data_IF_277816296542
#
_entry.id   IF_277816296542
#
_cell.length_a   1.000
_cell.length_b   1.000
_cell.length_c   1.000
_cell.angle_alpha   90.00
_cell.angle_beta   90.00
_cell.angle_gamma   90.00
#
_symmetry.space_group_name_H-M   'P 1'
#
loop_
_entity.id
_entity.type
_entity.pdbx_description
1 polymer ?
#
# COMPACT_ATOMS: atom_id res chain seq x y z
N UNK A 1 -6.29 6.20 -17.31
CA UNK A 1 -5.33 5.21 -18.21
C UNK A 1 -4.25 4.77 -17.51
N UNK A 2 -4.30 2.87 -17.73
CA UNK A 2 -3.00 2.23 -17.67
C UNK A 2 -2.33 2.51 -16.33
N UNK A 3 -1.97 1.40 -15.83
CA UNK A 3 -0.31 0.72 -15.14
C UNK A 3 0.13 1.19 -16.13
N UNK A 4 1.65 1.44 -15.61
CA UNK A 4 2.67 1.60 -16.36
C UNK A 4 3.57 0.71 -17.67
N UNK A 5 3.32 -0.55 -16.35
CA UNK A 5 4.43 -1.68 -17.14
C UNK A 5 3.70 -2.79 -17.88
N UNK A 6 2.52 -2.78 -17.58
CA UNK A 6 1.45 -3.17 -18.57
C UNK A 6 0.36 -2.43 -18.95
N UNK A 7 0.35 -2.18 -20.44
CA UNK A 7 -0.43 -1.05 -20.26
C UNK A 7 -2.03 -2.03 -20.69
N UNK A 8 -2.03 -2.64 -19.15
CA UNK A 8 -3.71 -2.89 -19.11
C UNK A 8 -4.16 -2.59 -17.89
N UNK A 9 -5.12 -1.89 -17.45
CA UNK A 9 -5.42 -0.80 -16.41
C UNK A 9 -6.16 -1.97 -15.23
N UNK A 10 -6.11 -2.11 -14.05
CA UNK A 10 -7.69 -2.59 -13.16
C UNK A 10 -8.28 -1.73 -12.47
N UNK A 11 -8.98 -2.42 -12.85
CA UNK A 11 -10.61 -0.89 -12.47
C UNK A 11 -11.17 -1.05 -10.82
N UNK A 12 -10.71 -2.00 -10.65
CA UNK A 12 -11.46 -2.42 -9.16
C UNK A 12 -11.19 -3.62 -8.90
N UNK A 13 -11.39 -4.41 -7.50
CA UNK A 13 -11.74 -5.72 -6.98
C UNK A 13 -13.28 -6.01 -7.01
N UNK A 14 -13.78 -7.19 -6.61
CA UNK A 14 -15.06 -8.02 -5.82
C UNK A 14 -14.52 -8.16 -4.94
N UNK A 15 -14.88 -8.00 -3.54
CA UNK A 15 -14.57 -8.51 -2.44
C UNK A 15 -15.78 -9.67 -1.81
N UNK A 16 -16.15 -10.57 -1.56
CA UNK A 16 -17.45 -10.80 -1.31
C UNK A 16 -17.28 -11.97 0.23
N UNK A 17 -17.42 -11.04 1.29
CA UNK A 17 -17.63 -11.94 2.75
C UNK A 17 -18.82 -13.59 2.49
N UNK A 18 -18.44 -14.06 3.38
CA UNK A 18 -19.74 -15.01 4.04
C UNK A 18 -21.05 -14.70 3.96
N UNK A 19 -22.29 -15.55 3.55
CA UNK A 19 -23.30 -15.09 3.56
C UNK A 19 -23.58 -14.06 4.77
N UNK A 20 -24.36 -13.28 4.87
CA UNK A 20 -25.29 -12.91 5.68
C UNK A 20 -24.58 -11.46 6.52
N UNK A 21 -23.15 -11.60 5.68
CA UNK A 21 -22.40 -10.35 5.82
C UNK A 21 -23.18 -9.04 5.72
N UNK A 22 -22.37 -7.87 6.30
CA UNK A 22 -23.13 -6.06 5.65
C UNK A 22 -21.64 -5.66 5.73
N UNK A 23 -21.76 -4.50 5.08
CA UNK A 23 -20.56 -3.81 4.60
C UNK A 23 -20.95 -2.18 5.32
N UNK A 24 -19.90 -1.60 6.18
CA UNK A 24 -20.36 -0.48 7.08
C UNK A 24 -18.92 0.27 6.61
N UNK A 25 -19.11 1.62 6.39
CA UNK A 25 -18.49 2.62 6.37
C UNK A 25 -17.95 3.37 8.02
N UNK A 26 -16.71 3.04 8.53
CA UNK A 26 -16.13 2.80 9.72
C UNK A 26 -16.40 4.09 10.17
N UNK A 27 -16.59 5.01 9.46
CA UNK A 27 -16.66 6.63 10.44
C UNK A 27 -18.44 6.74 10.76
N UNK A 28 -18.97 6.60 9.77
CA UNK A 28 -20.73 7.01 10.17
C UNK A 28 -21.26 5.65 10.33
N UNK A 29 -21.03 4.05 10.23
CA UNK A 29 -21.40 2.64 10.33
C UNK A 29 -22.48 2.92 9.52
N UNK A 30 -22.94 3.67 8.57
CA UNK A 30 -23.76 3.41 7.81
C UNK A 30 -23.29 1.95 6.50
N UNK A 31 -23.89 1.26 5.93
CA UNK A 31 -24.08 0.47 4.80
C UNK A 31 -23.21 1.21 3.57
N UNK A 32 -23.10 0.38 3.07
CA UNK A 32 -22.09 0.96 1.96
C UNK A 32 -21.81 -0.20 0.82
N UNK A 33 -21.91 0.05 0.09
CA UNK A 33 -21.44 -1.09 -1.06
C UNK A 33 -20.25 -1.06 -2.03
N UNK A 34 -19.40 0.15 -1.46
CA UNK A 34 -17.94 0.26 -1.87
C UNK A 34 -16.83 1.18 -0.85
N UNK A 35 -15.82 0.69 -1.07
CA UNK A 35 -14.75 1.18 -0.34
C UNK A 35 -13.67 0.49 0.37
N UNK A 36 -12.49 1.17 -0.13
CA UNK A 36 -11.09 0.58 -0.30
C UNK A 36 -11.34 -0.11 1.79
N UNK A 37 -11.53 0.70 2.95
CA UNK A 37 -12.11 0.41 4.27
C UNK A 37 -13.03 0.54 4.77
N UNK A 38 -13.42 -1.03 4.95
CA UNK A 38 -15.37 -1.08 4.91
C UNK A 38 -15.05 -1.72 6.55
N UNK A 39 -16.07 -1.82 7.34
CA UNK A 39 -16.39 -2.78 8.28
C UNK A 39 -17.20 -3.96 7.97
N UNK A 40 -16.69 -4.96 8.42
CA UNK A 40 -17.58 -6.52 7.94
C UNK A 40 -18.09 -6.69 9.20
N UNK A 41 -19.32 -6.88 9.36
CA UNK A 41 -20.19 -7.29 10.41
C UNK A 41 -20.66 -8.74 9.97
N UNK A 42 -20.51 -9.76 10.47
CA UNK A 42 -20.49 -11.19 10.56
C UNK A 42 -20.39 -12.08 11.28
N UNK A 43 -20.65 -13.53 10.97
CA UNK A 43 -20.43 -14.16 12.31
C UNK A 43 -19.40 -15.38 12.01
N UNK A 44 -19.55 -15.62 10.90
CA UNK A 44 -18.38 -16.57 9.93
C UNK A 44 -16.87 -16.39 10.37
N UNK A 45 -16.16 -17.62 10.97
CA UNK A 45 -14.66 -17.48 10.87
C UNK A 45 -14.15 -16.86 9.37
N UNK A 46 -12.91 -15.99 9.39
CA UNK A 46 -12.29 -15.34 8.06
C UNK A 46 -10.67 -15.37 8.01
N UNK A 47 -10.47 -16.29 9.22
CA UNK A 47 -9.05 -16.28 9.38
C UNK A 47 -8.87 -17.63 11.17
N UNK A 48 -7.70 -17.88 10.69
CA UNK A 48 -7.44 -18.56 12.43
C UNK A 48 -7.46 -17.80 13.27
N UNK A 49 -8.44 -17.85 14.49
CA UNK A 49 -8.16 -17.35 15.78
C UNK A 49 -9.11 -15.61 15.12
N UNK A 50 -9.59 -15.61 14.30
CA UNK A 50 -10.72 -14.23 13.94
C UNK A 50 -11.73 -14.69 13.15
N UNK A 51 -12.97 -14.46 14.09
CA UNK A 51 -14.28 -14.63 13.60
C UNK A 51 -15.46 -13.12 14.01
N UNK A 52 -16.31 -13.10 13.17
CA UNK A 52 -17.56 -12.31 13.43
C UNK A 52 -16.87 -10.73 12.76
N UNK A 53 -17.34 -10.09 13.63
CA UNK A 53 -17.30 -8.57 12.70
C UNK A 53 -15.51 -7.74 12.67
N UNK A 54 -14.66 -7.75 11.81
CA UNK A 54 -13.84 -6.89 11.28
C UNK A 54 -13.22 -5.74 10.39
N UNK A 55 -12.24 -4.83 10.41
CA UNK A 55 -12.48 -4.09 9.87
C UNK A 55 -11.29 -4.48 8.65
N UNK A 56 -11.65 -3.97 7.10
CA UNK A 56 -10.79 -4.71 6.13
C UNK A 56 -10.32 -3.12 5.81
N UNK A 57 -9.29 -3.84 4.92
CA UNK A 57 -8.45 -3.03 4.31
C UNK A 57 -8.04 -3.71 2.72
N UNK A 58 -8.67 -2.95 1.36
CA UNK A 58 -8.40 -3.56 0.31
C UNK A 58 -7.34 -2.87 -0.18
N UNK A 59 -6.34 -3.21 -0.31
CA UNK A 59 -4.81 -2.75 -0.89
C UNK A 59 -4.88 -3.70 -2.42
N UNK A 60 -4.88 -2.51 -3.68
CA UNK A 60 -3.92 -2.90 -4.82
C UNK A 60 -2.96 -2.73 -4.54
N UNK A 61 -1.81 -3.13 -4.78
CA UNK A 61 -0.78 -3.08 -4.75
C UNK A 61 -0.38 -2.70 -6.19
N UNK A 62 0.46 -1.92 -6.62
CA UNK A 62 1.11 -1.01 -7.55
C UNK A 62 2.93 -0.73 -7.50
N UNK A 63 3.54 -1.01 -8.21
CA UNK A 63 4.92 -0.69 -8.94
C UNK A 63 4.82 0.93 -9.46
N UNK A 64 4.31 1.58 -9.41
CA UNK A 64 4.08 3.30 -9.83
C UNK A 64 2.96 4.11 -9.53
N UNK A 65 3.12 4.84 -9.06
CA UNK A 65 2.28 6.07 -9.62
C UNK A 65 2.82 7.52 -10.13
N UNK A 66 2.35 8.00 -11.37
CA UNK A 66 2.81 8.55 -12.36
C UNK A 66 3.67 10.08 -11.10
N UNK A 67 2.46 10.68 -10.98
CA UNK A 67 2.57 11.76 -10.25
C UNK A 67 3.60 11.98 -8.79
N UNK A 68 4.23 10.39 -8.69
CA UNK A 68 5.07 10.44 -7.47
C UNK A 68 6.96 10.23 -8.03
N UNK A 69 6.71 9.94 -9.16
CA UNK A 69 8.20 9.63 -9.73
C UNK A 69 9.09 10.43 -9.21
N UNK A 70 9.99 10.18 -9.19
CA UNK A 70 11.29 10.76 -8.67
C UNK A 70 12.94 9.79 -9.56
N UNK A 71 13.85 11.29 -9.21
CA UNK A 71 14.79 11.11 -9.81
C UNK A 71 15.68 10.70 -9.00
N UNK A 72 16.43 9.42 -9.13
CA UNK A 72 17.65 8.94 -8.51
C UNK A 72 19.12 9.68 -8.72
N UNK A 73 19.36 10.32 -7.33
CA UNK A 73 20.49 11.34 -7.85
C UNK A 73 22.15 10.46 -7.46
N UNK A 74 22.14 9.29 -6.58
CA UNK A 74 23.67 8.50 -6.19
C UNK A 74 23.16 7.29 -6.81
N UNK A 75 24.31 6.15 -6.86
CA UNK A 75 24.26 5.10 -7.51
C UNK A 75 23.74 4.65 -9.15
N UNK A 76 23.54 5.88 -9.79
CA UNK A 76 23.47 5.50 -11.29
C UNK A 76 24.70 5.07 -12.09
N UNK A 77 24.61 4.23 -13.30
CA UNK A 77 25.64 4.67 -14.06
C UNK A 77 25.38 6.02 -14.79
N UNK A 78 26.69 5.65 -15.03
CA UNK A 78 26.70 7.19 -15.59
C UNK A 78 26.08 7.92 -16.89
N UNK A 79 26.16 8.79 -17.22
CA UNK A 79 25.66 9.06 -18.50
C UNK A 79 23.35 9.19 -18.27
N UNK A 80 23.05 8.99 -17.24
CA UNK A 80 21.84 9.52 -17.41
C UNK A 80 20.89 10.43 -16.85
N UNK A 81 20.59 11.68 -17.88
CA UNK A 81 20.01 12.41 -17.52
C UNK A 81 19.02 12.55 -16.81
N UNK A 82 18.51 13.68 -16.44
CA UNK A 82 17.23 13.70 -16.13
C UNK A 82 16.15 14.56 -16.91
N UNK A 83 16.12 14.36 -18.47
CA UNK A 83 15.51 14.11 -19.90
C UNK A 83 15.18 12.63 -20.31
N UNK A 84 16.53 11.67 -19.68
CA UNK A 84 16.40 10.43 -20.12
C UNK A 84 15.97 9.56 -19.38
N UNK A 85 15.22 10.43 -18.03
CA UNK A 85 14.58 10.02 -16.81
C UNK A 85 13.17 9.79 -17.02
N UNK A 86 12.85 11.32 -17.52
CA UNK A 86 11.76 11.27 -18.18
C UNK A 86 11.18 10.63 -19.12
N UNK A 87 11.64 10.79 -20.02
CA UNK A 87 11.45 9.76 -21.22
C UNK A 87 11.65 8.86 -21.19
N UNK A 88 12.38 7.92 -20.35
CA UNK A 88 12.07 6.51 -20.19
C UNK A 88 11.00 6.41 -18.87
N UNK A 89 10.10 5.36 -19.87
CA UNK A 89 8.71 5.11 -19.34
C UNK A 89 7.46 5.83 -19.91
N UNK A 90 7.45 6.95 -20.37
CA UNK A 90 6.64 7.49 -21.00
C UNK A 90 5.72 6.78 -22.35
N UNK A 91 4.79 6.88 -22.15
CA UNK A 91 4.03 6.14 -23.02
C UNK A 91 2.73 6.72 -23.76
N UNK A 92 1.83 6.14 -24.37
CA UNK A 92 0.33 6.99 -24.87
C UNK A 92 -0.56 7.00 -23.59
N UNK A 93 -0.02 5.89 -23.21
CA UNK A 93 -1.18 5.07 -21.78
C UNK A 93 -0.62 5.66 -20.56
N UNK A 94 0.37 6.21 -20.72
CA UNK A 94 1.03 6.45 -19.13
C UNK A 94 2.09 7.83 -19.49
N UNK A 95 1.70 9.02 -18.96
CA UNK A 95 2.28 10.46 -19.49
C UNK A 95 3.06 10.32 -17.94
N UNK A 96 4.27 10.69 -17.79
CA UNK A 96 5.03 10.98 -17.00
C UNK A 96 5.14 12.37 -16.75
N UNK A 97 5.17 13.53 -15.52
CA UNK A 97 5.20 14.08 -14.93
C UNK A 97 6.17 16.00 -16.30
N UNK A 98 6.48 16.56 -16.33
CA UNK A 98 6.85 17.42 -17.11
C UNK A 98 8.54 17.24 -15.97
N UNK A 99 8.55 17.50 -14.88
CA UNK A 99 9.41 17.41 -13.89
C UNK A 99 8.98 16.40 -12.62
N UNK A 100 10.37 16.00 -12.61
CA UNK A 100 10.20 14.81 -11.47
C UNK A 100 11.10 15.56 -10.13
N UNK A 101 10.35 15.24 -9.02
CA UNK A 101 11.39 15.55 -7.78
C UNK A 101 12.69 14.59 -7.99
N UNK A 102 13.63 15.08 -6.91
CA UNK A 102 14.88 14.19 -6.50
C UNK A 102 14.18 13.14 -4.97
N UNK A 103 14.98 11.92 -5.25
CA UNK A 103 14.23 10.98 -4.47
C UNK A 103 14.91 11.50 -2.73
N UNK A 104 13.81 10.82 -2.11
CA UNK A 104 14.00 11.57 -0.62
C UNK A 104 15.38 11.01 0.28
N UNK A 105 16.05 10.07 -0.20
CA UNK A 105 16.79 9.18 -0.51
C UNK A 105 18.08 8.85 -1.33
N UNK A 106 19.16 9.87 -1.24
CA UNK A 106 20.39 9.32 -2.29
C UNK A 106 20.93 8.11 -2.62
N UNK A 107 20.97 6.72 -1.94
CA UNK A 107 21.15 6.01 -1.93
C UNK A 107 20.01 5.11 -2.31
N UNK A 108 19.44 5.09 -3.49
CA UNK A 108 17.95 4.05 -3.58
C UNK A 108 18.52 3.82 -4.88
N UNK A 109 18.65 2.21 -4.68
CA UNK A 109 18.63 0.98 -5.96
C UNK A 109 17.21 1.44 -6.67
N UNK A 110 17.57 2.12 -7.76
CA UNK A 110 15.92 1.61 -9.04
C UNK A 110 16.36 2.54 -10.74
N UNK A 111 17.88 2.52 -10.94
CA UNK A 111 17.75 3.16 -12.07
C UNK A 111 17.73 4.35 -12.16
N UNK A 112 16.92 4.59 -13.50
CA UNK A 112 17.10 6.41 -13.66
C UNK A 112 16.02 7.41 -12.75
N UNK A 113 15.19 6.85 -12.45
CA UNK A 113 13.99 7.10 -11.43
C UNK A 113 12.94 6.03 -10.94
N UNK A 114 12.99 6.57 -9.79
CA UNK A 114 12.01 5.65 -9.42
C UNK A 114 10.27 6.28 -9.33
N UNK A 115 9.24 5.20 -8.90
CA UNK A 115 8.08 5.91 -9.08
C UNK A 115 7.82 5.55 -7.72
N UNK A 116 8.41 4.72 -7.07
CA UNK A 116 7.80 3.98 -5.56
C UNK A 116 6.74 2.75 -5.59
N UNK A 117 6.58 2.29 -4.79
CA UNK A 117 5.11 1.22 -4.51
C UNK A 117 4.49 2.13 -4.22
N UNK A 118 2.85 1.69 -4.16
CA UNK A 118 1.36 2.11 -4.27
C UNK A 118 0.46 1.29 -3.88
N UNK A 119 -0.31 1.66 -2.79
CA UNK A 119 -1.59 1.22 -3.09
C UNK A 119 -2.89 1.45 -3.04
N UNK A 120 -3.52 1.26 -4.28
CA UNK A 120 -4.96 1.74 -5.13
C UNK A 120 -4.49 2.60 -5.66
N UNK A 121 -3.38 2.71 -6.46
CA UNK A 121 -2.66 3.61 -7.27
C UNK A 121 -2.33 4.81 -6.26
N UNK A 122 -2.51 4.99 -4.89
CA UNK A 122 -1.73 6.41 -4.18
C UNK A 122 -0.23 5.86 -3.45
N UNK A 123 0.38 6.75 -3.62
CA UNK A 123 1.82 7.22 -2.59
C UNK A 123 1.72 8.50 -2.19
N UNK A 124 2.48 8.12 -0.76
CA UNK A 124 2.49 9.37 0.32
C UNK A 124 3.89 9.94 -0.26
N UNK A 125 4.44 11.00 -1.25
CA UNK A 125 5.83 11.12 -1.67
C UNK A 125 6.42 11.50 -0.87
N UNK A 126 7.22 10.62 0.37
CA UNK A 126 8.29 11.42 1.00
C UNK A 126 9.15 12.63 0.54
N UNK A 127 9.43 12.48 -0.90
CA UNK A 127 10.39 13.60 -1.15
C UNK A 127 9.90 15.10 -1.36
N UNK A 128 8.18 15.09 -1.63
CA UNK A 128 7.35 15.79 -2.15
C UNK A 128 6.91 16.64 -0.67
N UNK A 129 6.81 15.90 0.98
CA UNK A 129 6.88 15.78 1.79
C UNK A 129 8.39 16.98 2.64
N UNK A 130 9.25 16.48 1.73
CA UNK A 130 10.91 17.09 1.82
C UNK A 130 11.14 18.60 0.90
N UNK A 131 10.53 18.30 -0.10
CA UNK A 131 10.37 19.51 -0.84
C UNK A 131 9.43 20.78 -0.08
N UNK A 132 8.40 20.24 0.63
CA UNK A 132 7.64 21.17 0.95
C UNK A 132 7.70 21.89 2.57
N UNK A 133 8.67 20.70 3.36
CA UNK A 133 9.46 20.88 4.43
C UNK A 133 10.66 20.21 4.74
N UNK A 134 11.56 20.80 4.58
CA UNK A 134 13.07 19.86 4.73
C UNK A 134 13.47 19.70 6.38
N UNK A 135 12.61 19.76 7.38
CA UNK A 135 12.87 19.42 8.57
C UNK A 135 12.71 17.44 8.43
N UNK A 136 13.18 16.90 7.90
CA UNK A 136 13.04 15.62 8.27
C UNK A 136 12.29 14.89 9.30
N UNK A 137 12.65 15.23 10.76
CA UNK A 137 11.65 15.27 12.16
C UNK A 137 10.07 15.04 11.72
N UNK A 138 10.18 15.99 10.37
CA UNK A 138 8.59 16.10 10.57
C UNK A 138 7.61 15.48 9.36
N UNK A 139 8.76 14.70 8.90
CA UNK A 139 8.72 13.66 7.28
C UNK A 139 6.50 13.16 7.55
N UNK A 140 6.42 12.57 9.21
CA UNK A 140 5.36 11.77 9.21
C UNK A 140 4.47 12.57 9.47
N UNK A 141 4.59 13.90 10.16
CA UNK A 141 3.83 14.19 11.05
C UNK A 141 1.86 14.99 10.19
N UNK A 142 1.40 14.54 10.37
CA UNK A 142 -0.11 14.98 9.79
C UNK A 142 -0.47 17.01 10.19
N UNK A 143 0.63 17.00 11.34
CA UNK A 143 0.14 18.30 11.35
C UNK A 143 0.92 19.66 10.65
N UNK A 144 1.90 18.93 9.73
CA UNK A 144 2.45 19.76 8.96
C UNK A 144 2.13 19.35 7.34
N UNK A 145 2.45 17.79 7.69
CA UNK A 145 1.67 18.14 5.61
C UNK A 145 0.57 17.46 5.72
N UNK A 146 -0.70 16.94 6.53
CA UNK A 146 -2.08 16.54 6.48
C UNK A 146 -1.99 14.85 6.57
N UNK A 147 -2.95 13.97 6.95
CA UNK A 147 -2.72 12.68 6.70
C UNK A 147 -2.37 12.42 5.32
N UNK A 148 -1.52 10.86 5.09
CA UNK A 148 -1.21 10.67 3.69
C UNK A 148 -2.50 10.32 2.58
N UNK A 149 -2.07 10.33 1.72
CA UNK A 149 -3.28 10.30 0.21
C UNK A 149 -3.68 9.00 0.24
N UNK A 150 -3.18 7.82 0.95
CA UNK A 150 -3.26 6.24 0.80
C UNK A 150 -4.03 6.41 1.69
N UNK A 151 -4.82 4.85 1.79
CA UNK A 151 -5.87 4.47 2.02
C UNK A 151 -5.80 4.91 4.13
N UNK A 152 -6.06 5.15 5.33
CA UNK A 152 -6.63 4.95 6.48
C UNK A 152 -7.12 4.16 6.91
N UNK A 153 -6.46 3.15 7.39
CA UNK A 153 -7.41 2.25 8.55
C UNK A 153 -7.45 3.09 9.97
N UNK A 154 -7.67 3.03 10.74
CA UNK A 154 -8.26 3.32 11.92
C UNK A 154 -9.23 2.10 12.96
N UNK A 155 -8.57 2.06 13.84
CA UNK A 155 -9.16 0.18 14.92
C UNK A 155 -8.79 0.76 16.35
N UNK A 156 -9.64 0.62 17.12
CA UNK A 156 -9.57 -0.39 18.32
C UNK A 156 -8.87 -1.15 18.81
N UNK A 157 -7.45 -1.30 19.69
CA UNK A 157 -6.92 -2.26 20.19
C UNK A 157 -7.68 -3.36 20.27
N UNK A 158 -7.03 -4.31 19.62
CA UNK A 158 -7.96 -5.61 20.03
C UNK A 158 -8.96 -6.22 18.55
N UNK A 159 -9.30 -4.67 17.61
CA UNK A 159 -10.13 -5.30 17.10
C UNK A 159 -9.56 -5.88 16.05
N UNK A 160 -10.04 -7.02 15.20
CA UNK A 160 -9.99 -7.78 13.84
C UNK A 160 -9.36 -7.11 13.13
N UNK A 161 -8.83 -7.34 12.08
CA UNK A 161 -8.07 -6.40 11.10
C UNK A 161 -8.12 -7.39 10.21
N UNK A 162 -8.33 -7.06 8.94
CA UNK A 162 -7.93 -7.76 7.54
C UNK A 162 -7.63 -7.14 6.63
N UNK A 163 -6.58 -7.76 5.87
CA UNK A 163 -5.53 -6.60 4.55
C UNK A 163 -6.16 -7.82 3.95
N UNK A 164 -6.69 -7.29 2.71
CA UNK A 164 -7.28 -7.93 1.63
C UNK A 164 -5.99 -7.05 0.46
N UNK A 165 -4.88 -8.38 0.51
CA UNK A 165 -3.51 -7.72 -0.64
C UNK A 165 -4.10 -7.95 -1.98
N UNK A 166 -3.70 -7.72 -3.15
CA UNK A 166 -4.12 -8.04 -4.25
C UNK A 166 -2.88 -7.24 -5.23
N UNK A 167 -2.17 -8.03 -6.00
CA UNK A 167 -1.39 -8.02 -7.14
C UNK A 167 -1.57 -8.16 -8.50
N UNK A 168 -2.58 -7.96 -9.44
CA UNK A 168 -3.28 -8.12 -10.34
C UNK A 168 -2.72 -7.05 -11.82
N UNK A 169 -2.05 -6.03 -11.12
CA UNK A 169 -1.86 -4.80 -12.24
C UNK A 169 -0.94 -4.47 -12.99
N UNK A 170 0.38 -4.95 -12.27
CA UNK A 170 1.67 -4.59 -12.58
C UNK A 170 2.93 -5.39 -12.98
N UNK A 171 3.66 -5.40 -12.84
CA UNK A 171 5.37 -6.45 -13.51
C UNK A 171 6.37 -6.60 -12.21
N UNK A 172 6.02 -5.83 -11.06
CA UNK A 172 6.64 -5.72 -10.17
C UNK A 172 6.16 -6.42 -8.56
N UNK A 173 7.33 -7.19 -8.22
CA UNK A 173 7.33 -7.95 -6.92
C UNK A 173 7.10 -7.63 -6.10
N UNK A 174 6.22 -6.90 -5.03
CA UNK A 174 6.52 -6.21 -4.03
C UNK A 174 6.23 -6.95 -2.64
N UNK A 175 6.15 -5.95 -1.52
CA UNK A 175 6.39 -6.52 -0.15
C UNK A 175 5.69 -5.94 0.54
N UNK A 176 4.99 -6.59 1.36
CA UNK A 176 3.59 -5.70 2.37
C UNK A 176 4.56 -5.81 3.79
N UNK A 177 4.40 -4.68 4.60
CA UNK A 177 4.78 -4.16 6.32
C UNK A 177 3.70 -3.53 7.01
N UNK A 178 3.44 -4.29 7.99
CA UNK A 178 2.62 -3.04 8.62
C UNK A 178 3.62 -3.22 10.23
N UNK A 179 3.96 -1.82 10.49
CA UNK A 179 4.71 -2.06 11.54
C UNK A 179 4.24 -2.45 12.58
N UNK A 180 4.96 -3.25 13.90
CA UNK A 180 4.77 -3.80 14.81
C UNK A 180 3.85 -5.12 14.91
N UNK A 181 3.49 -5.40 13.75
CA UNK A 181 2.35 -6.57 13.10
C UNK A 181 3.02 -7.77 12.75
N UNK A 182 2.21 -8.79 12.49
CA UNK A 182 2.43 -9.96 11.66
C UNK A 182 1.04 -10.46 11.41
N UNK A 183 1.48 -11.61 10.36
CA UNK A 183 0.21 -12.42 9.77
C UNK A 183 0.93 -13.64 9.14
N UNK A 184 -0.60 -14.78 9.14
CA UNK A 184 0.04 -15.81 8.56
C UNK A 184 -0.42 -15.81 6.78
N UNK A 185 0.16 -16.10 6.18
CA UNK A 185 -0.23 -16.23 4.62
C UNK A 185 -1.15 -17.51 4.71
N UNK A 186 -1.13 -18.61 5.30
CA UNK A 186 -2.23 -19.22 5.11
C UNK A 186 -3.13 -19.15 6.24
N UNK A 187 -4.22 -18.35 6.07
CA UNK A 187 -4.99 -17.60 7.02
C UNK A 187 -5.54 -18.30 7.95
N UNK A 188 -6.23 -19.83 7.90
CA UNK A 188 -7.17 -20.75 8.11
C UNK A 188 -6.18 -21.72 8.71
N UNK A 189 -4.70 -21.76 7.91
CA UNK A 189 -3.91 -22.95 9.50
C UNK A 189 -3.32 -22.08 9.83
N UNK A 190 -3.74 -22.97 11.23
CA UNK A 190 -2.94 -22.75 12.67
C UNK A 190 -1.45 -22.53 12.87
N UNK A 191 -1.08 -23.91 11.44
CA UNK A 191 0.13 -24.05 11.77
C UNK A 191 0.89 -23.61 10.84
N UNK A 192 0.53 -22.39 10.00
CA UNK A 192 1.29 -21.82 8.82
C UNK A 192 2.20 -20.57 9.94
N UNK A 193 3.52 -20.53 9.73
CA UNK A 193 4.31 -19.08 10.14
C UNK A 193 3.67 -18.22 9.96
N UNK A 194 4.08 -17.78 11.56
CA UNK A 194 3.62 -15.68 11.28
C UNK A 194 4.76 -15.10 10.78
N UNK A 195 4.50 -14.06 10.07
CA UNK A 195 5.89 -13.30 9.32
C UNK A 195 5.06 -11.56 9.52
N UNK A 196 6.56 -11.07 9.52
CA UNK A 196 6.41 -9.92 9.74
C UNK A 196 6.32 -8.73 8.17
N UNK A 197 6.42 -9.61 7.57
CA UNK A 197 6.59 -9.12 5.59
C UNK A 197 6.08 -10.41 5.02
N UNK A 198 5.20 -9.76 3.93
CA UNK A 198 4.53 -10.80 3.11
C UNK A 198 5.11 -10.19 1.73
N UNK A 199 5.88 -10.92 0.70
CA UNK A 199 6.37 -10.86 -0.41
C UNK A 199 5.07 -11.77 -1.22
N UNK A 200 4.67 -10.71 -2.42
CA UNK A 200 3.40 -10.85 -3.36
C UNK A 200 4.05 -10.21 -4.69
N UNK A 201 3.57 -11.66 -5.62
CA UNK A 201 4.18 -11.97 -7.10
C UNK A 201 2.85 -11.33 -7.66
N UNK A 202 3.46 -11.49 -9.38
CA UNK A 202 2.60 -11.45 -10.00
C UNK A 202 1.04 -12.18 -9.76
N UNK A 203 -0.15 -11.57 -9.83
CA UNK A 203 -1.57 -12.58 -10.40
C UNK A 203 -1.96 -13.05 -8.91
N UNK A 204 -0.85 -12.72 -7.84
CA UNK A 204 -1.17 -13.26 -6.12
C UNK A 204 -1.95 -12.03 -5.33
N UNK A 205 -2.61 -12.88 -4.58
CA UNK A 205 -3.96 -12.52 -3.79
C UNK A 205 -3.30 -12.99 -2.03
N UNK A 206 -3.13 -11.83 -1.37
CA UNK A 206 -3.16 -12.91 0.41
C UNK A 206 -4.21 -12.15 1.20
N UNK A 207 -4.67 -13.06 1.75
CA UNK A 207 -5.86 -12.35 2.95
C UNK A 207 -4.98 -12.32 4.52
N UNK A 208 -4.52 -11.13 4.81
CA UNK A 208 -3.71 -11.09 5.90
C UNK A 208 -4.59 -10.66 7.59
N UNK A 209 -4.80 -11.58 8.37
CA UNK A 209 -5.85 -11.42 9.30
C UNK A 209 -4.76 -11.09 10.89
N UNK A 210 -5.13 -10.12 11.55
CA UNK A 210 -4.41 -9.74 12.63
C UNK A 210 -5.19 -8.89 13.48
N UNK A 211 -4.44 -8.44 14.37
CA UNK A 211 -5.40 -7.76 15.61
C UNK A 211 -4.48 -5.86 15.54
N UNK A 212 -5.41 -5.25 15.40
CA UNK A 212 -5.00 -4.17 16.18
C UNK A 212 -4.38 -3.83 17.24
N UNK A 213 -3.16 -2.99 17.16
CA UNK A 213 -2.04 -2.67 18.49
C UNK A 213 -0.83 -4.04 18.05
N UNK A 214 -1.27 -4.53 17.06
CA UNK A 214 -0.22 -5.65 17.10
C UNK A 214 0.54 -6.31 18.20
N UNK A 215 1.75 -7.14 17.92
CA UNK A 215 2.19 -7.88 19.36
C UNK A 215 2.30 -7.05 20.81
N UNK A 216 2.42 -5.58 20.62
CA UNK A 216 2.42 -5.01 21.73
C UNK A 216 1.29 -4.54 22.52
N UNK A 217 0.25 -4.71 21.76
CA UNK A 217 -1.44 -4.18 21.78
C UNK A 217 -1.46 -2.63 22.40
N UNK A 218 -0.62 -2.17 21.59
CA UNK A 218 -0.60 -0.81 22.02
C UNK A 218 -1.28 0.29 20.61
N UNK A 219 -1.66 1.52 21.33
CA UNK A 219 -2.42 2.57 20.99
C UNK A 219 -1.39 2.78 19.88
N UNK A 220 -1.20 3.70 18.86
CA UNK A 220 -0.61 4.53 18.66
C UNK A 220 -0.76 3.90 16.58
N UNK A 221 -0.24 5.28 15.82
CA UNK A 221 0.04 5.04 14.06
C UNK A 221 1.12 4.33 13.62
N UNK A 222 0.76 3.42 12.58
CA UNK A 222 1.38 2.44 12.50
C UNK A 222 1.96 2.45 10.76
N UNK A 223 3.17 2.53 10.62
CA UNK A 223 3.48 2.56 9.03
C UNK A 223 3.10 1.20 8.14
N UNK A 224 2.41 1.08 7.48
CA UNK A 224 2.07 0.31 6.36
C UNK A 224 2.86 0.81 5.24
N UNK A 225 3.74 -0.08 4.46
CA UNK A 225 4.64 0.35 3.27
C UNK A 225 4.46 -0.59 2.27
N UNK A 226 4.53 -0.76 1.10
CA UNK A 226 5.00 -1.39 -0.11
C UNK A 226 6.72 -1.21 -0.37
N UNK A 227 7.61 -2.51 -0.02
CA UNK A 227 8.68 -2.34 -0.32
C UNK A 227 8.68 -3.47 -1.91
N UNK A 228 9.99 -2.53 -2.57
CA UNK A 228 9.93 -2.76 -3.95
C UNK A 228 11.38 -3.37 -4.25
N UNK A 229 11.52 -4.78 -4.62
CA UNK A 229 12.64 -5.86 -4.32
C UNK A 229 13.65 -5.34 -5.63
N UNK A 230 13.46 -4.68 -6.60
CA UNK A 230 13.95 -4.44 -7.78
C UNK A 230 14.32 -2.96 -7.95
#
# INVERSE_FOLDING_TARGET
FGATTWPHGGIGSTIVEPWGSTYHDPQTGKQVRSGPVVDIHGTEPVAYGHSGNFRELVAQVSDTVPHTAQLVTEGNPPGLSRENAIAAGQSISFQMPKDILEVAFPYLNGGTHTTGGAFNFRAASLAARLAANPDASKLFSSKVHGDPSTPMLRAYIGDSVLFRLLSGMQNETHTFVVSGHGYRPERYDRDSRVTNTIHIGIAERYDLATTAGGYQQMAGDYLYYNGRSS
#
